data_IF_212822978694
#
_entry.id   IF_212822978694
#
_cell.length_a   1.000
_cell.length_b   1.000
_cell.length_c   1.000
_cell.angle_alpha   90.00
_cell.angle_beta   90.00
_cell.angle_gamma   90.00
#
_symmetry.space_group_name_H-M   'P 1'
#
loop_
_entity.id
_entity.type
_entity.pdbx_description
1 polymer ?
#
# COMPACT_ATOMS: atom_id res chain seq x y z
N UNK A 1 1.82 6.42 -6.52
CA UNK A 1 0.45 5.54 -6.32
C UNK A 1 0.07 5.40 -7.50
N UNK A 2 0.75 4.08 -8.05
CA UNK A 2 0.17 3.09 -9.18
C UNK A 2 -0.82 1.61 -8.47
N UNK A 3 -1.27 1.28 -9.79
CA UNK A 3 -2.70 0.60 -9.40
C UNK A 3 -2.68 -1.04 -10.88
N UNK A 4 -2.74 -1.80 -9.75
CA UNK A 4 -2.57 -2.93 -10.93
C UNK A 4 -4.28 -3.79 -10.39
N UNK A 5 -4.60 -4.79 -11.70
CA UNK A 5 -5.83 -5.49 -11.90
C UNK A 5 -5.71 -7.10 -11.70
N UNK A 6 -5.08 -7.40 -11.03
CA UNK A 6 -4.50 -8.85 -10.89
C UNK A 6 -5.88 -9.74 -11.59
N UNK A 7 -7.10 -9.50 -10.99
CA UNK A 7 -8.33 -10.61 -11.35
C UNK A 7 -9.46 -8.93 -11.29
N UNK A 8 -10.61 -9.75 -12.32
CA UNK A 8 -12.18 -8.67 -12.18
C UNK A 8 -12.51 -8.40 -11.12
N UNK A 9 -11.60 -8.63 -9.70
CA UNK A 9 -12.62 -8.27 -8.55
C UNK A 9 -11.94 -7.66 -7.36
N UNK A 10 -9.96 -7.66 -7.86
CA UNK A 10 -9.52 -6.62 -6.98
C UNK A 10 -8.62 -6.09 -7.25
N UNK A 11 -8.59 -4.71 -6.55
CA UNK A 11 -7.34 -3.85 -7.09
C UNK A 11 -6.44 -3.89 -6.51
N UNK A 12 -5.30 -3.78 -6.98
CA UNK A 12 -3.67 -3.68 -6.24
C UNK A 12 -3.12 -1.72 -6.23
N UNK A 13 -3.08 -1.48 -5.07
CA UNK A 13 -2.56 -0.20 -4.84
C UNK A 13 -1.53 -0.12 -4.70
N UNK A 14 -0.09 0.08 -5.00
CA UNK A 14 1.05 0.49 -4.59
C UNK A 14 1.57 1.66 -4.20
N UNK A 15 2.26 2.75 -3.82
CA UNK A 15 2.86 3.57 -3.43
C UNK A 15 4.24 3.69 -3.03
N UNK A 16 5.09 4.67 -4.03
CA UNK A 16 6.34 4.66 -3.34
C UNK A 16 6.23 5.78 -2.64
N UNK A 17 7.26 6.18 -2.00
CA UNK A 17 7.57 7.49 -1.29
C UNK A 17 9.00 7.91 -1.33
N UNK A 18 9.90 8.84 -1.87
CA UNK A 18 10.99 9.04 -1.64
C UNK A 18 11.47 10.56 -0.81
N UNK A 19 12.12 10.66 -0.22
CA UNK A 19 12.64 12.14 0.88
C UNK A 19 13.86 11.98 1.13
N UNK A 20 14.51 13.39 0.80
CA UNK A 20 15.89 13.28 1.55
C UNK A 20 15.63 14.10 2.90
N UNK A 21 15.73 12.84 3.77
CA UNK A 21 15.46 13.84 5.39
C UNK A 21 15.97 12.56 6.29
N UNK A 22 15.96 12.98 7.87
CA UNK A 22 16.71 11.93 8.82
C UNK A 22 16.17 11.17 9.36
N UNK A 23 14.74 10.88 9.03
CA UNK A 23 13.78 9.60 9.25
C UNK A 23 13.12 9.35 7.89
N UNK A 24 12.78 7.87 8.12
CA UNK A 24 12.25 6.91 6.56
C UNK A 24 10.83 7.46 6.20
N UNK A 25 10.64 7.34 5.46
CA UNK A 25 8.94 7.41 5.09
C UNK A 25 8.40 6.44 4.69
N UNK A 26 7.85 5.39 5.61
CA UNK A 26 7.07 4.21 5.67
C UNK A 26 5.81 4.53 5.92
N UNK A 27 5.34 5.39 6.69
CA UNK A 27 4.44 5.77 7.06
C UNK A 27 3.33 7.03 5.83
N UNK A 28 4.03 7.44 5.24
CA UNK A 28 3.79 8.22 4.07
C UNK A 28 3.39 7.46 3.15
N UNK A 29 3.94 6.59 2.79
CA UNK A 29 3.82 5.14 1.79
C UNK A 29 2.62 4.54 2.70
N UNK A 30 2.46 4.61 3.51
CA UNK A 30 1.56 3.24 4.10
C UNK A 30 -0.24 4.38 4.09
N UNK A 31 -0.06 5.34 4.39
CA UNK A 31 -0.89 6.20 4.86
C UNK A 31 -1.21 6.88 3.09
N UNK A 32 -0.69 6.72 2.20
CA UNK A 32 -0.86 6.88 0.47
C UNK A 32 -1.76 6.61 0.02
N UNK A 33 -1.37 4.68 0.55
CA UNK A 33 -2.66 3.26 0.20
C UNK A 33 -3.73 3.23 0.94
N UNK A 34 -3.34 3.72 1.99
CA UNK A 34 -4.85 3.61 2.76
C UNK A 34 -5.78 4.73 2.78
N UNK A 35 -5.71 6.05 2.46
CA UNK A 35 -6.38 6.79 1.88
C UNK A 35 -6.72 6.52 0.31
N UNK A 36 -5.99 6.01 -0.42
CA UNK A 36 -6.60 5.83 -1.89
C UNK A 36 -7.02 4.60 -1.90
N UNK A 37 -6.92 3.57 -1.16
CA UNK A 37 -8.04 2.81 -0.79
C UNK A 37 -9.63 2.90 -0.14
N UNK A 38 -9.68 3.86 0.90
CA UNK A 38 -10.65 4.46 1.20
C UNK A 38 -11.58 5.58 0.34
N UNK A 39 -10.64 6.05 -0.51
CA UNK A 39 -11.45 7.12 -1.78
C UNK A 39 -12.18 6.36 -2.51
N UNK A 40 -11.05 5.15 -3.13
CA UNK A 40 -12.07 3.87 -3.90
C UNK A 40 -13.54 2.98 -3.23
N UNK A 41 -13.14 3.34 -1.88
CA UNK A 41 -14.34 2.37 -1.25
C UNK A 41 -15.26 3.49 -1.15
N UNK A 42 -14.66 4.96 -1.13
CA UNK A 42 -15.53 5.89 -1.54
C UNK A 42 -16.96 6.00 -2.22
N UNK A 43 -15.75 5.77 -3.39
CA UNK A 43 -16.66 6.01 -5.10
C UNK A 43 -17.28 4.82 -5.23
N UNK A 44 -17.17 3.57 -4.72
CA UNK A 44 -17.90 2.45 -5.50
C UNK A 44 -18.76 1.65 -4.04
N UNK A 45 -18.99 2.19 -2.75
CA UNK A 45 -19.22 1.90 -1.80
C UNK A 45 -21.21 1.77 -1.98
N UNK A 46 -21.68 2.64 -3.01
CA UNK A 46 -22.65 2.50 -3.67
C UNK A 46 -23.55 0.96 -4.76
N UNK A 47 -21.72 0.66 -4.98
CA UNK A 47 -22.59 -0.61 -6.10
C UNK A 47 -22.31 -1.69 -5.31
N UNK A 48 -20.91 -1.89 -4.29
CA UNK A 48 -20.93 -2.97 -3.77
C UNK A 48 -20.69 -2.40 -2.11
N UNK A 49 -20.77 -2.40 -1.13
CA UNK A 49 -20.93 -2.23 0.11
C UNK A 49 -19.94 -3.53 1.18
N UNK A 50 -19.80 -4.75 0.07
CA UNK A 50 -18.95 -5.99 1.08
C UNK A 50 -17.73 -5.76 0.46
N UNK A 51 -16.93 -4.70 0.04
CA UNK A 51 -15.78 -4.54 -0.61
C UNK A 51 -14.79 -4.54 0.74
N UNK A 52 -13.83 -5.28 0.72
CA UNK A 52 -13.02 -4.99 1.87
C UNK A 52 -11.56 -4.85 1.34
N UNK A 53 -10.93 -3.93 2.39
CA UNK A 53 -9.47 -3.17 1.86
C UNK A 53 -8.20 -4.17 2.97
N UNK A 54 -8.03 -5.19 2.18
CA UNK A 54 -7.03 -5.73 2.73
C UNK A 54 -5.32 -5.76 2.55
N UNK A 55 -4.73 -6.26 3.36
CA UNK A 55 -3.30 -6.41 3.50
C UNK A 55 -2.64 -5.51 2.84
N UNK A 56 -2.78 -4.12 3.50
CA UNK A 56 -1.95 -2.67 3.94
C UNK A 56 -0.54 -3.11 4.55
N UNK A 57 0.36 -2.90 3.80
CA UNK A 57 1.91 -3.28 4.28
C UNK A 57 3.34 -2.55 3.53
N UNK A 58 4.22 -3.05 4.28
CA UNK A 58 5.50 -2.10 3.68
C UNK A 58 6.18 -3.30 2.61
N UNK A 59 6.08 -3.06 1.38
CA UNK A 59 6.82 -4.34 0.52
C UNK A 59 8.57 -4.08 0.64
N UNK A 60 9.22 -2.53 0.48
CA UNK A 60 10.46 -2.26 0.36
C UNK A 60 10.68 -1.32 0.82
N UNK A 61 11.58 -1.19 1.75
CA UNK A 61 12.53 0.43 2.14
C UNK A 61 13.58 0.30 1.62
N UNK A 62 14.41 1.68 1.85
CA UNK A 62 15.53 1.64 1.45
C UNK A 62 16.10 2.77 2.35
N UNK A 63 17.14 3.16 2.57
CA UNK A 63 17.67 4.12 3.16
C UNK A 63 17.64 3.77 5.31
N UNK A 64 18.31 4.96 5.73
CA UNK A 64 18.48 5.32 6.75
C UNK A 64 19.38 3.80 7.82
N UNK A 65 19.48 4.72 8.91
CA UNK A 65 20.65 3.31 9.81
C UNK A 65 19.80 2.06 9.81
N UNK A 66 18.54 1.54 9.63
CA UNK A 66 18.36 -0.03 9.72
C UNK A 66 18.68 -0.74 8.12
N UNK A 67 19.35 0.08 6.91
CA UNK A 67 19.87 -0.45 6.00
C UNK A 67 18.14 -0.86 4.96
N UNK A 68 18.60 -1.75 4.08
CA UNK A 68 17.50 -2.33 2.77
C UNK A 68 16.23 -3.18 3.54
N UNK A 69 15.02 -3.14 3.57
CA UNK A 69 14.55 -4.05 3.69
C UNK A 69 13.48 -4.62 2.46
N UNK A 70 13.12 -5.89 2.15
CA UNK A 70 12.40 -5.96 1.38
C UNK A 70 11.44 -7.53 1.92
N UNK A 71 10.20 -7.37 1.46
CA UNK A 71 9.38 -8.77 2.34
C UNK A 71 9.69 -9.64 2.01
N UNK A 72 9.82 -10.40 2.45
CA UNK A 72 9.79 -11.89 2.40
C UNK A 72 8.10 -12.27 2.30
N UNK A 73 8.33 -12.95 0.85
CA UNK A 73 6.64 -13.65 0.26
C UNK A 73 6.51 -14.87 1.29
N UNK A 74 7.00 -15.27 2.10
CA UNK A 74 7.27 -16.43 3.40
C UNK A 74 6.29 -16.45 4.13
N UNK A 75 5.37 -15.67 4.57
CA UNK A 75 5.00 -15.14 5.82
C UNK A 75 3.67 -15.01 5.70
N UNK A 76 2.84 -15.31 5.21
CA UNK A 76 1.13 -15.57 4.81
C UNK A 76 0.88 -16.97 4.16
N UNK A 77 1.04 -17.99 4.44
CA UNK A 77 0.40 -19.32 3.52
C UNK A 77 -1.29 -19.49 4.95
#
# INVERSE_FOLDING_TARGET
VGFDFPDDTTVQIEATVRVTAKTGVEMEALTAVSVTALTIYDMCKAIDRGMRIETIQLEEKSGGRSGHFVRDDASHA
#
